data_IF_486793610200
#
_entry.id   IF_486793610200
#
_cell.length_a   1.000
_cell.length_b   1.000
_cell.length_c   1.000
_cell.angle_alpha   90.00
_cell.angle_beta   90.00
_cell.angle_gamma   90.00
#
_symmetry.space_group_name_H-M   'P 1'
#
loop_
_entity.id
_entity.type
_entity.pdbx_description
1 polymer ?
#
# COMPACT_ATOMS: atom_id res chain seq x y z
N UNK A 1 10.92 -7.24 -19.11
CA UNK A 1 10.69 -6.32 -18.52
C UNK A 1 9.44 -6.41 -17.46
N UNK A 2 9.13 -6.21 -16.40
CA UNK A 2 8.12 -6.12 -15.41
C UNK A 2 6.96 -5.62 -15.50
N UNK A 3 5.81 -6.10 -16.53
CA UNK A 3 4.86 -4.99 -16.72
C UNK A 3 4.54 -4.00 -15.16
N UNK A 4 4.36 -3.09 -14.96
CA UNK A 4 3.50 -2.05 -14.11
C UNK A 4 2.12 -2.87 -13.60
N UNK A 5 0.94 -3.26 -14.55
CA UNK A 5 0.30 -3.79 -14.51
C UNK A 5 0.50 -5.50 -13.75
N UNK A 6 1.70 -5.96 -13.86
CA UNK A 6 1.40 -7.63 -13.11
C UNK A 6 2.28 -7.20 -11.45
N UNK A 7 2.63 -5.89 -11.61
CA UNK A 7 2.59 -5.63 -9.97
C UNK A 7 1.70 -6.25 -8.81
N UNK A 8 1.95 -7.67 -8.32
CA UNK A 8 1.21 -7.79 -6.81
C UNK A 8 1.66 -7.66 -6.07
N UNK A 9 1.11 -6.81 -4.99
CA UNK A 9 1.48 -7.04 -3.57
C UNK A 9 0.61 -8.26 -2.73
N UNK A 10 1.81 -8.73 -1.90
CA UNK A 10 0.75 -9.74 -1.18
C UNK A 10 0.34 -9.05 0.18
N UNK A 11 -0.33 -9.52 0.16
CA UNK A 11 -0.93 -8.52 1.64
C UNK A 11 -0.97 -9.80 3.13
N UNK A 12 -0.07 -9.74 3.81
CA UNK A 12 0.32 -10.50 5.09
C UNK A 12 -0.60 -9.86 6.36
N UNK A 13 -1.32 -10.98 6.86
CA UNK A 13 -2.06 -10.22 8.16
C UNK A 13 -1.59 -10.15 9.40
N UNK A 14 -1.20 -9.01 9.75
CA UNK A 14 -0.35 -8.73 10.98
C UNK A 14 -1.46 -8.82 12.54
N UNK A 15 -1.03 -8.56 13.65
CA UNK A 15 -2.16 -8.20 14.62
C UNK A 15 -2.72 -6.42 14.45
N UNK A 16 -3.99 -6.89 15.51
CA UNK A 16 -4.95 -5.85 15.32
C UNK A 16 -5.24 -5.17 14.43
N UNK A 17 -6.23 -6.36 13.02
CA UNK A 17 -6.11 -5.60 11.90
C UNK A 17 -5.80 -4.55 11.04
N UNK A 18 -3.99 -5.18 11.26
CA UNK A 18 -3.02 -4.61 10.36
C UNK A 18 -2.67 -5.43 9.56
N UNK A 19 -2.53 -5.01 8.17
CA UNK A 19 -1.83 -5.80 6.95
C UNK A 19 -0.70 -4.99 6.37
N UNK A 20 0.58 -5.95 6.12
CA UNK A 20 1.54 -5.52 5.56
C UNK A 20 1.32 -5.86 3.82
N UNK A 21 1.59 -4.69 3.34
CA UNK A 21 1.80 -4.80 1.30
C UNK A 21 3.13 -5.35 1.42
N UNK A 22 3.25 -6.76 0.95
CA UNK A 22 4.73 -7.33 0.38
C UNK A 22 4.92 -6.95 -1.19
N UNK A 23 5.73 -6.27 -1.15
CA UNK A 23 6.10 -6.79 -3.11
C UNK A 23 7.31 -7.83 -3.14
N UNK A 24 7.22 -9.15 -3.33
CA UNK A 24 8.70 -9.93 -3.20
C UNK A 24 8.45 -10.37 -1.49
N UNK A 25 9.81 -9.96 -1.42
CA UNK A 25 10.15 -9.68 0.19
C UNK A 25 10.09 -9.24 0.70
N UNK A 26 10.13 -7.69 0.14
CA UNK A 26 10.25 -6.38 0.42
C UNK A 26 8.65 -5.47 0.83
N UNK A 27 8.79 -5.33 2.02
CA UNK A 27 7.67 -4.42 2.29
C UNK A 27 7.61 -3.24 2.19
N UNK A 28 6.73 -2.24 1.44
CA UNK A 28 6.38 -1.58 0.87
C UNK A 28 5.40 -0.67 0.88
N UNK A 29 4.15 -1.33 1.97
CA UNK A 29 3.38 -0.22 3.02
C UNK A 29 2.62 -1.29 3.57
N UNK A 30 1.75 -0.54 4.33
CA UNK A 30 0.92 -1.08 5.47
C UNK A 30 -0.56 -0.12 5.91
N UNK A 31 -1.69 -1.11 5.58
CA UNK A 31 -3.03 -0.75 6.08
C UNK A 31 -3.60 -1.36 7.68
N UNK A 32 -3.92 -0.35 8.35
CA UNK A 32 -4.44 -0.57 9.68
C UNK A 32 -6.16 0.23 9.63
N UNK A 33 -6.47 -0.99 10.70
CA UNK A 33 -7.95 -0.85 11.00
C UNK A 33 -8.06 0.27 12.53
N UNK A 34 -8.71 1.32 12.13
CA UNK A 34 -8.84 2.15 13.44
C UNK A 34 -9.80 2.11 14.08
N UNK A 35 -10.00 1.62 14.83
CA UNK A 35 -10.98 0.54 15.73
C UNK A 35 -11.99 1.98 16.27
N UNK A 36 -11.69 2.78 16.70
CA UNK A 36 -12.46 3.98 17.02
C UNK A 36 -13.53 4.96 15.91
N UNK A 37 -12.52 4.61 14.99
CA UNK A 37 -13.56 5.72 13.71
C UNK A 37 -14.30 4.52 12.73
N UNK A 38 -14.15 3.70 12.61
CA UNK A 38 -14.31 2.05 11.81
C UNK A 38 -13.63 2.26 9.95
N UNK A 39 -12.57 3.49 9.94
CA UNK A 39 -11.89 3.53 8.82
C UNK A 39 -10.66 2.36 9.35
N UNK A 40 -9.78 2.72 7.67
CA UNK A 40 -8.35 1.80 7.25
C UNK A 40 -7.55 3.04 7.04
N UNK A 41 -6.75 3.32 7.74
CA UNK A 41 -5.30 4.02 7.73
C UNK A 41 -4.36 3.25 7.26
N UNK A 42 -3.65 4.02 5.91
CA UNK A 42 -2.77 3.05 5.09
C UNK A 42 -1.95 4.49 4.82
N UNK A 43 -0.33 3.72 4.44
CA UNK A 43 0.73 4.21 4.25
C UNK A 43 1.62 3.79 3.39
N UNK A 44 2.37 4.27 2.34
CA UNK A 44 3.57 3.83 1.71
C UNK A 44 4.96 4.31 1.94
N UNK A 45 5.13 3.04 2.66
CA UNK A 45 6.70 3.17 3.28
C UNK A 45 8.00 3.35 2.54
N UNK A 46 8.13 2.48 1.18
CA UNK A 46 9.44 2.74 0.82
C UNK A 46 9.11 2.66 -0.87
N UNK A 47 8.00 2.59 -1.23
CA UNK A 47 7.34 3.02 -2.94
C UNK A 47 6.43 4.35 -2.96
N UNK A 48 6.63 5.20 -2.31
CA UNK A 48 6.28 6.27 -2.52
C UNK A 48 6.45 7.58 -3.01
N UNK A 49 7.63 7.56 -3.68
CA UNK A 49 8.17 8.67 -4.52
C UNK A 49 8.17 10.15 -4.01
N UNK A 50 7.68 10.02 -2.99
CA UNK A 50 7.49 11.87 -1.78
C UNK A 50 7.92 11.65 -0.83
N UNK A 51 8.15 12.17 -0.12
CA UNK A 51 8.82 12.42 1.24
C UNK A 51 7.00 12.42 2.17
N UNK A 52 6.50 11.83 2.06
CA UNK A 52 5.02 11.98 2.13
C UNK A 52 5.24 10.73 3.17
N UNK A 53 5.32 10.57 4.26
CA UNK A 53 5.08 9.92 5.76
C UNK A 53 3.67 9.61 6.22
N UNK A 54 2.91 10.68 5.93
CA UNK A 54 1.41 10.37 6.30
C UNK A 54 0.75 9.35 6.12
N UNK A 55 -0.04 8.83 6.99
CA UNK A 55 -1.23 8.42 6.62
C UNK A 55 -2.56 8.37 5.85
N UNK A 56 -2.84 8.33 4.96
CA UNK A 56 -4.40 8.14 4.65
C UNK A 56 -4.98 7.46 4.62
N UNK A 57 -6.52 7.58 4.24
CA UNK A 57 -7.49 6.72 4.81
C UNK A 57 -8.68 6.50 3.91
N UNK A 58 -9.03 5.74 3.90
CA UNK A 58 -10.09 4.56 3.58
C UNK A 58 -11.14 4.66 3.76
N UNK A 59 -12.29 4.62 4.25
CA UNK A 59 -13.34 3.79 4.52
C UNK A 59 -13.81 2.73 4.58
N UNK A 60 -13.01 1.59 3.42
CA UNK A 60 -13.09 -0.06 3.31
C UNK A 60 -11.40 -0.23 3.33
N UNK A 61 -11.55 -2.00 3.54
CA UNK A 61 -10.37 -2.58 3.56
C UNK A 61 -10.27 -2.51 2.23
N UNK A 62 -10.65 -2.95 1.12
CA UNK A 62 -10.73 -2.86 -0.18
C UNK A 62 -10.20 -1.66 -0.83
N UNK A 63 -10.69 -0.45 -0.29
CA UNK A 63 -10.23 0.87 -0.81
C UNK A 63 -8.96 0.71 -0.31
N UNK A 64 -8.55 1.03 1.24
CA UNK A 64 -6.95 0.88 1.15
C UNK A 64 -6.17 0.35 0.51
N UNK A 65 -6.38 -0.89 0.54
CA UNK A 65 -5.70 -1.57 -0.54
C UNK A 65 -5.43 -1.32 -1.72
N UNK A 66 -6.29 -1.20 -2.18
CA UNK A 66 -6.41 -0.35 -3.73
C UNK A 66 -5.79 0.91 -4.30
N UNK A 67 -5.95 2.04 -2.93
CA UNK A 67 -5.11 2.91 -3.11
C UNK A 67 -3.75 2.74 -3.11
N UNK A 68 -3.31 1.40 -1.86
CA UNK A 68 -1.54 1.89 -1.74
C UNK A 68 -1.46 0.78 -3.29
N UNK A 69 -2.09 -0.13 -3.62
CA UNK A 69 -1.49 -0.93 -5.37
C UNK A 69 -1.50 0.41 -5.85
N UNK A 70 -2.50 1.38 -6.11
CA UNK A 70 -2.33 2.32 -7.41
C UNK A 70 -1.33 3.56 -7.21
N UNK A 71 -0.76 3.46 -5.70
CA UNK A 71 0.45 4.40 -4.87
C UNK A 71 1.56 3.42 -5.66
N UNK A 72 1.63 2.15 -5.58
CA UNK A 72 3.03 1.53 -5.48
C UNK A 72 2.59 1.36 -7.39
N UNK A 73 1.85 1.78 -7.76
CA UNK A 73 1.92 1.17 -9.34
C UNK A 73 2.67 2.35 -10.07
N UNK A 74 2.10 3.74 -9.87
CA UNK A 74 2.39 4.71 -9.97
C UNK A 74 3.84 5.18 -9.77
N UNK A 75 4.51 4.68 -8.59
CA UNK A 75 5.51 4.81 -8.12
C UNK A 75 6.75 3.86 -9.12
N UNK A 76 6.42 2.34 -9.43
CA UNK A 76 7.15 1.80 -10.64
C UNK A 76 7.26 2.92 -11.76
N UNK A 77 5.87 3.47 -12.24
CA UNK A 77 5.58 3.79 -13.41
C UNK A 77 6.92 5.41 -13.68
N UNK A 78 7.32 6.13 -12.53
CA UNK A 78 7.96 7.41 -12.02
C UNK A 78 9.25 6.73 -12.33
N UNK A 79 9.69 5.82 -11.41
CA UNK A 79 10.82 5.08 -11.98
C UNK A 79 10.83 4.49 -13.08
N UNK A 80 10.36 4.74 -14.20
CA UNK A 80 10.42 4.17 -15.59
C UNK A 80 10.47 2.69 -15.92
N UNK A 81 9.99 1.90 -15.13
CA UNK A 81 8.82 0.60 -15.49
C UNK A 81 7.58 1.33 -16.33
N UNK A 82 7.33 0.05 -17.00
CA UNK A 82 6.96 -0.18 -18.20
C UNK A 82 5.36 -1.42 -18.17
#
# INVERSE_FOLDING_TARGET
MIEVAEIRLTWLPLRNGTYCAMLGRHEVAFVMKRETMSDWAWRISHCNGTNNTGFHYAPTLEGAKSAVLAGVQEWFRQAGFR
#
